data_IF_321449913731
#
_entry.id   IF_321449913731
#
_cell.length_a   1.000
_cell.length_b   1.000
_cell.length_c   1.000
_cell.angle_alpha   90.00
_cell.angle_beta   90.00
_cell.angle_gamma   90.00
#
_symmetry.space_group_name_H-M   'P 1'
#
loop_
_entity.id
_entity.type
_entity.pdbx_description
1 polymer ?
#
# COMPACT_ATOMS: atom_id res chain seq x y z
N UNK A 1 61.28 -3.93 -16.40
CA UNK A 1 60.69 -3.63 -15.62
C UNK A 1 59.65 -2.51 -15.61
N UNK A 2 58.44 -3.42 -15.33
CA UNK A 2 57.00 -2.77 -15.31
C UNK A 2 56.39 -4.08 -15.00
N UNK A 3 55.63 -3.96 -13.65
CA UNK A 3 54.76 -4.90 -12.94
C UNK A 3 55.00 -4.31 -11.91
N UNK A 4 54.02 -3.36 -11.16
CA UNK A 4 54.39 -3.36 -9.72
C UNK A 4 53.61 -1.88 -8.89
N UNK A 5 52.25 -1.63 -10.39
CA UNK A 5 52.05 -0.46 -10.11
C UNK A 5 50.33 -1.04 -9.80
N UNK A 6 50.23 -1.79 -9.99
CA UNK A 6 48.43 -2.36 -9.94
C UNK A 6 47.42 -3.16 -8.82
N UNK A 7 48.60 -2.74 -7.82
CA UNK A 7 48.37 -4.07 -6.51
C UNK A 7 47.75 -2.82 -5.62
N UNK A 8 48.27 -1.72 -5.20
CA UNK A 8 48.11 -0.46 -4.39
C UNK A 8 46.45 0.01 -4.54
N UNK A 9 46.06 0.04 -5.23
CA UNK A 9 45.04 0.89 -5.62
C UNK A 9 43.54 -0.36 -4.75
N UNK A 10 43.58 -1.31 -4.63
CA UNK A 10 42.25 -1.93 -4.34
C UNK A 10 42.11 -2.03 -2.70
N UNK A 11 43.62 -1.97 -1.88
CA UNK A 11 43.88 -2.58 -0.42
C UNK A 11 43.59 -0.98 0.27
N UNK A 12 43.71 -0.20 -0.33
CA UNK A 12 43.42 1.57 0.21
C UNK A 12 41.94 2.15 0.50
N UNK A 13 40.92 1.21 -0.35
CA UNK A 13 39.12 1.67 0.01
C UNK A 13 38.93 0.57 0.33
N UNK A 14 39.60 -0.52 1.55
CA UNK A 14 38.94 -0.89 2.51
C UNK A 14 39.23 -0.78 4.17
N UNK A 15 40.49 0.39 4.08
CA UNK A 15 40.86 0.54 5.24
C UNK A 15 40.28 1.89 6.08
N UNK A 16 39.24 2.87 4.98
CA UNK A 16 39.09 4.17 5.91
C UNK A 16 37.23 4.09 6.08
N UNK A 17 36.75 2.87 5.90
CA UNK A 17 35.19 2.87 6.61
C UNK A 17 35.18 2.99 8.05
N UNK A 18 34.79 4.41 8.48
CA UNK A 18 34.59 4.78 9.39
C UNK A 18 33.55 3.75 10.25
N UNK A 19 33.83 2.84 11.13
CA UNK A 19 32.84 2.00 11.57
C UNK A 19 31.60 2.76 12.85
N UNK A 20 30.18 2.67 12.54
CA UNK A 20 29.25 2.95 13.37
C UNK A 20 29.91 3.20 15.18
N UNK A 21 30.20 3.95 15.73
CA UNK A 21 29.95 3.96 16.94
C UNK A 21 28.80 3.62 17.87
N UNK A 22 29.43 3.12 18.80
CA UNK A 22 28.36 2.35 19.99
C UNK A 22 27.28 3.98 20.50
N UNK A 23 28.45 5.08 20.49
CA UNK A 23 27.89 5.92 21.02
C UNK A 23 27.18 6.56 20.69
N UNK A 24 26.80 6.71 19.30
CA UNK A 24 25.75 7.12 17.78
C UNK A 24 24.40 6.33 17.90
N UNK A 25 25.15 4.80 17.93
CA UNK A 25 23.92 4.11 18.19
C UNK A 25 23.40 4.38 19.78
N UNK A 26 23.80 4.33 20.59
CA UNK A 26 22.81 4.99 21.96
C UNK A 26 22.20 6.46 21.59
N UNK A 27 22.67 7.54 21.19
CA UNK A 27 21.84 8.54 20.86
C UNK A 27 20.75 8.22 20.35
N UNK A 28 21.19 7.70 18.63
CA UNK A 28 19.61 7.47 18.37
C UNK A 28 18.86 6.78 18.78
N UNK A 29 19.13 6.00 19.86
CA UNK A 29 18.34 5.19 20.73
C UNK A 29 17.22 5.73 21.58
N UNK A 30 18.08 6.54 21.93
CA UNK A 30 17.52 7.49 23.28
C UNK A 30 16.64 8.88 22.47
N UNK A 31 16.91 9.10 21.60
CA UNK A 31 16.35 10.46 20.86
C UNK A 31 14.72 9.61 20.22
N UNK A 32 15.09 8.62 19.62
CA UNK A 32 14.01 8.18 19.35
C UNK A 32 12.88 7.50 20.02
N UNK A 33 13.01 7.24 21.29
CA UNK A 33 12.53 6.84 22.09
C UNK A 33 11.56 8.15 22.66
N UNK A 34 12.21 9.71 22.89
CA UNK A 34 11.61 10.34 23.02
C UNK A 34 10.56 11.18 21.84
N UNK A 35 10.58 10.61 20.49
CA UNK A 35 10.07 11.19 19.68
C UNK A 35 8.92 10.31 19.35
N UNK A 36 8.87 9.14 19.57
CA UNK A 36 7.99 7.94 19.70
C UNK A 36 6.98 8.71 20.68
N UNK A 37 7.40 8.41 21.80
CA UNK A 37 6.46 9.30 23.00
C UNK A 37 5.61 10.34 22.84
N UNK A 38 6.31 11.24 21.70
CA UNK A 38 5.47 12.60 21.77
C UNK A 38 4.55 12.62 20.50
N UNK A 39 4.65 11.59 19.52
CA UNK A 39 3.90 11.05 18.83
C UNK A 39 2.58 10.80 18.89
N UNK A 40 1.95 11.93 18.18
CA UNK A 40 0.10 11.71 18.09
C UNK A 40 -0.53 10.72 17.31
N UNK A 41 -0.30 9.18 17.38
CA UNK A 41 -0.37 8.08 16.86
C UNK A 41 -2.48 7.99 16.40
N UNK A 42 -2.54 8.38 15.44
CA UNK A 42 -4.28 7.48 14.86
C UNK A 42 -3.68 6.26 14.78
N UNK A 43 -5.04 5.77 15.67
CA UNK A 43 -5.26 4.35 16.19
C UNK A 43 -5.67 3.52 15.06
N UNK A 44 -5.28 2.42 13.99
CA UNK A 44 -5.93 1.56 13.43
C UNK A 44 -6.11 0.14 14.09
N UNK A 45 -6.92 -0.19 12.79
CA UNK A 45 -8.05 -1.46 13.65
C UNK A 45 -7.02 -3.14 13.20
N UNK A 46 -6.21 -2.71 13.22
CA UNK A 46 -5.34 -3.97 13.33
C UNK A 46 -4.09 -4.01 14.60
N UNK A 47 -4.51 -5.21 14.99
CA UNK A 47 -4.06 -5.89 16.50
C UNK A 47 -2.98 -6.42 16.08
N UNK A 48 -1.50 -5.99 16.39
CA UNK A 48 -0.76 -7.49 16.59
C UNK A 48 -0.24 -8.54 17.19
N UNK A 49 -0.48 -9.36 17.33
CA UNK A 49 -0.69 -10.30 18.49
C UNK A 49 1.06 -10.53 19.20
N UNK A 50 0.58 -10.71 20.31
CA UNK A 50 1.82 -10.61 21.51
C UNK A 50 3.11 -11.90 21.25
N UNK A 51 2.84 -12.63 20.58
CA UNK A 51 3.67 -13.98 20.37
C UNK A 51 4.31 -13.90 18.90
N UNK A 52 3.97 -13.25 17.92
CA UNK A 52 3.98 -12.82 16.84
C UNK A 52 5.11 -11.86 16.34
N UNK A 53 6.17 -12.70 15.20
CA UNK A 53 6.68 -11.34 14.34
C UNK A 53 5.65 -10.88 13.34
N UNK A 54 6.36 -9.51 12.88
CA UNK A 54 5.97 -9.06 12.08
C UNK A 54 6.71 -8.78 10.98
N UNK A 55 6.43 -8.11 9.53
CA UNK A 55 6.68 -8.25 8.43
C UNK A 55 5.87 -6.81 7.86
N UNK A 56 5.68 -5.29 8.31
CA UNK A 56 4.96 -4.46 7.74
C UNK A 56 5.27 -3.43 6.85
N UNK A 57 4.85 -4.09 5.31
CA UNK A 57 4.80 -3.27 4.08
C UNK A 57 3.81 -2.79 3.54
N UNK A 58 4.21 -1.88 2.44
CA UNK A 58 3.35 -0.85 1.73
C UNK A 58 4.04 -0.04 1.49
N UNK A 59 2.70 0.91 0.43
CA UNK A 59 3.41 2.16 -0.07
C UNK A 59 4.40 3.35 1.17
N UNK A 60 5.53 4.67 0.78
CA UNK A 60 5.58 5.14 1.30
C UNK A 60 5.13 5.77 1.70
N UNK A 61 4.98 6.43 3.44
CA UNK A 61 3.86 7.56 3.76
C UNK A 61 2.56 7.02 4.08
N UNK A 62 2.62 5.34 3.76
CA UNK A 62 1.05 4.90 4.06
C UNK A 62 1.12 4.68 5.63
N UNK A 63 1.85 5.14 6.45
CA UNK A 63 2.04 5.13 8.05
C UNK A 63 2.34 4.41 8.68
N UNK A 64 3.46 3.03 8.18
CA UNK A 64 4.40 2.15 8.61
C UNK A 64 4.90 2.20 9.70
N UNK A 65 5.40 2.86 9.83
CA UNK A 65 6.16 3.73 11.01
C UNK A 65 5.58 3.70 12.35
N UNK A 66 3.96 4.29 12.31
CA UNK A 66 3.07 4.70 13.03
C UNK A 66 2.39 3.71 13.77
N UNK A 67 2.67 2.28 12.99
CA UNK A 67 2.29 0.96 13.39
C UNK A 67 2.92 0.44 14.25
N UNK A 68 4.33 0.97 14.39
CA UNK A 68 5.08 0.94 15.01
C UNK A 68 4.89 1.57 17.02
N UNK A 69 4.88 2.76 16.41
CA UNK A 69 4.69 3.67 17.37
C UNK A 69 3.30 3.66 18.42
N UNK A 70 2.07 2.68 17.24
CA UNK A 70 1.01 2.30 18.20
C UNK A 70 1.29 0.97 19.25
N UNK A 71 2.06 0.20 18.43
CA UNK A 71 3.02 -1.04 19.38
C UNK A 71 3.62 -0.57 20.23
N UNK A 72 3.85 0.35 20.61
CA UNK A 72 5.11 0.65 20.92
C UNK A 72 4.60 1.91 22.47
N UNK A 73 3.66 2.36 21.95
CA UNK A 73 2.84 3.05 22.71
C UNK A 73 1.45 2.21 23.55
N UNK A 74 1.26 1.68 22.97
CA UNK A 74 0.23 0.45 23.36
C UNK A 74 1.25 -0.43 24.74
N UNK A 75 2.38 -0.86 24.34
CA UNK A 75 3.21 -2.05 25.11
C UNK A 75 3.08 -0.75 26.83
N UNK A 76 3.74 0.55 26.39
CA UNK A 76 4.10 1.59 27.30
C UNK A 76 2.55 1.22 28.29
N UNK A 77 1.52 1.58 28.00
CA UNK A 77 0.28 1.76 28.51
C UNK A 77 0.42 0.18 29.19
N UNK A 78 0.63 -0.95 28.88
CA UNK A 78 0.43 -2.19 29.20
C UNK A 78 1.67 -2.38 30.59
N UNK A 79 2.77 -0.85 30.94
CA UNK A 79 3.79 -0.98 31.89
C UNK A 79 5.00 -1.76 31.44
N UNK A 80 5.01 -2.13 30.30
CA UNK A 80 6.42 -2.74 29.41
C UNK A 80 7.28 -1.55 29.41
N UNK A 81 8.77 -1.20 29.46
CA UNK A 81 9.42 -0.24 29.83
C UNK A 81 10.26 0.13 28.53
N UNK A 82 10.89 1.21 28.50
CA UNK A 82 11.93 0.85 27.85
C UNK A 82 13.04 0.33 28.01
N UNK A 83 13.14 -0.50 28.73
CA UNK A 83 14.48 -1.04 29.08
C UNK A 83 14.44 -2.86 28.54
N UNK A 84 13.08 -3.04 28.02
CA UNK A 84 12.23 -4.57 27.77
C UNK A 84 11.73 -3.58 26.00
N UNK A 85 12.19 -2.86 25.46
CA UNK A 85 11.75 -2.55 24.09
C UNK A 85 13.08 -1.75 23.46
N UNK A 86 13.18 -1.58 21.57
CA UNK A 86 14.30 -1.48 21.45
C UNK A 86 13.78 -0.58 20.08
N UNK A 87 13.17 0.45 19.53
CA UNK A 87 13.24 1.17 18.35
C UNK A 87 14.14 1.72 17.56
N UNK A 88 14.35 1.65 16.49
CA UNK A 88 15.41 2.25 15.52
C UNK A 88 15.08 2.48 14.06
N UNK A 89 15.19 2.94 13.55
CA UNK A 89 15.24 3.69 11.85
C UNK A 89 16.37 3.88 11.37
N UNK A 90 16.47 2.79 10.34
CA UNK A 90 17.57 2.42 9.30
C UNK A 90 17.33 3.32 8.17
N UNK A 91 16.70 4.89 7.97
CA UNK A 91 16.58 5.74 7.50
C UNK A 91 17.71 6.93 7.75
N UNK A 92 17.95 6.79 9.24
CA UNK A 92 18.68 7.67 10.04
C UNK A 92 20.31 8.28 9.26
N UNK A 93 20.63 9.19 8.67
CA UNK A 93 21.43 9.33 7.83
C UNK A 93 23.04 9.22 8.85
N UNK A 94 22.94 8.96 10.06
CA UNK A 94 24.15 8.53 11.22
C UNK A 94 24.39 7.18 11.02
N UNK A 95 23.53 6.16 10.22
CA UNK A 95 23.49 4.91 9.99
C UNK A 95 24.26 4.57 8.89
N UNK A 96 24.60 5.81 7.90
CA UNK A 96 24.72 5.24 6.31
C UNK A 96 25.88 4.72 6.37
N UNK A 97 25.85 3.32 5.38
CA UNK A 97 27.26 2.62 5.31
C UNK A 97 26.88 1.33 6.52
N UNK A 98 25.58 1.43 7.49
CA UNK A 98 25.59 -0.02 8.09
C UNK A 98 25.63 -0.80 7.77
N UNK A 99 26.57 -2.43 8.11
CA UNK A 99 26.52 -3.45 7.50
C UNK A 99 25.70 -4.29 8.10
N UNK A 100 25.36 -5.80 7.74
CA UNK A 100 24.66 -6.77 8.22
C UNK A 100 25.09 -7.28 9.35
N UNK A 101 26.94 -6.93 9.77
CA UNK A 101 27.64 -7.78 10.30
C UNK A 101 27.50 -6.68 11.58
N UNK A 102 27.43 -5.07 11.43
CA UNK A 102 27.36 -4.20 12.75
C UNK A 102 25.21 -4.35 12.93
N UNK A 103 24.87 -4.55 12.35
CA UNK A 103 23.74 -4.89 12.85
C UNK A 103 23.43 -5.37 14.44
N UNK A 104 24.26 -6.31 14.87
CA UNK A 104 24.58 -6.94 16.47
C UNK A 104 24.57 -5.90 17.26
N UNK A 105 25.61 -4.78 17.08
CA UNK A 105 25.89 -3.53 18.06
C UNK A 105 24.69 -2.72 18.38
N UNK A 106 23.66 -3.14 17.56
CA UNK A 106 22.39 -2.91 17.92
C UNK A 106 21.82 -2.71 19.63
N UNK A 107 22.08 -4.29 19.34
CA UNK A 107 21.88 -5.44 20.77
C UNK A 107 22.65 -5.37 21.94
N UNK A 108 24.06 -4.90 21.09
CA UNK A 108 25.22 -4.90 22.78
C UNK A 108 24.93 -3.59 23.43
N UNK A 109 24.56 -2.42 22.34
CA UNK A 109 24.12 -1.10 23.10
C UNK A 109 22.83 -1.25 23.84
N UNK A 110 22.18 -2.04 23.45
CA UNK A 110 20.72 -2.09 24.64
C UNK A 110 21.24 -2.98 25.82
N UNK A 111 22.08 -3.56 25.68
CA UNK A 111 22.68 -4.44 26.49
C UNK A 111 24.02 -3.80 27.85
N UNK A 112 24.53 -3.01 27.38
CA UNK A 112 25.02 -1.72 28.41
C UNK A 112 24.19 -0.73 28.83
N UNK A 113 22.65 -0.67 28.35
CA UNK A 113 21.65 0.11 28.81
C UNK A 113 20.44 -0.34 29.91
N UNK A 114 20.78 -2.21 29.65
CA UNK A 114 19.45 -2.64 29.93
C UNK A 114 20.11 -4.07 30.07
N UNK A 115 19.76 -4.66 31.20
CA UNK A 115 19.37 -5.85 31.23
C UNK A 115 18.47 -7.43 30.80
N UNK A 116 17.34 -6.49 30.83
CA UNK A 116 16.11 -6.93 30.09
C UNK A 116 16.25 -7.27 28.52
N UNK A 117 15.44 -8.08 28.21
CA UNK A 117 15.46 -8.71 26.75
C UNK A 117 14.73 -7.88 25.66
N UNK A 118 14.98 -6.76 24.54
CA UNK A 118 14.37 -6.15 24.23
C UNK A 118 13.46 -6.76 23.11
N UNK A 119 11.99 -6.25 23.10
CA UNK A 119 11.26 -6.38 22.08
C UNK A 119 11.75 -5.49 20.57
N UNK A 120 12.03 -5.45 19.48
CA UNK A 120 12.54 -5.01 18.92
C UNK A 120 11.85 -4.54 17.91
N UNK A 121 11.48 -3.09 17.33
CA UNK A 121 11.06 -2.28 16.23
C UNK A 121 12.08 -1.65 15.40
N UNK A 122 12.29 -2.41 14.04
CA UNK A 122 13.04 -2.49 13.18
C UNK A 122 12.59 -1.93 11.72
N UNK A 123 12.79 -0.40 11.54
CA UNK A 123 11.92 0.90 10.54
C UNK A 123 12.71 0.70 9.74
N UNK A 124 12.33 0.52 8.53
CA UNK A 124 13.13 0.69 7.02
C UNK A 124 14.05 -0.03 6.93
N UNK A 125 14.64 -0.82 7.90
CA UNK A 125 15.28 -2.12 7.66
C UNK A 125 16.27 -2.56 6.15
N UNK A 126 15.45 -2.69 5.17
CA UNK A 126 15.74 -2.90 3.88
C UNK A 126 16.81 -1.68 3.29
N UNK A 127 17.39 -0.88 3.99
CA UNK A 127 18.53 -0.34 3.99
C UNK A 127 19.51 -0.96 3.93
N UNK A 128 19.39 -1.76 5.25
CA UNK A 128 20.55 -2.37 5.18
C UNK A 128 20.48 -3.79 4.58
N UNK A 129 22.00 -3.74 3.35
CA UNK A 129 21.89 -5.36 2.51
C UNK A 129 22.07 -6.36 3.27
N UNK A 130 21.56 -7.19 3.56
CA UNK A 130 21.72 -8.68 3.66
C UNK A 130 20.88 -8.85 5.66
N UNK A 131 19.77 -7.86 5.74
CA UNK A 131 19.50 -7.55 6.92
C UNK A 131 18.54 -8.70 7.20
N UNK A 132 18.04 -9.95 6.48
CA UNK A 132 17.34 -10.87 6.12
C UNK A 132 17.82 -12.21 7.47
N UNK A 133 18.95 -12.13 7.40
CA UNK A 133 19.78 -13.25 8.05
C UNK A 133 19.91 -12.71 9.62
N UNK A 134 20.07 -11.32 9.71
CA UNK A 134 20.30 -11.08 10.99
C UNK A 134 18.29 -10.90 12.07
N UNK A 135 17.68 -10.66 10.91
CA UNK A 135 16.28 -11.10 11.37
C UNK A 135 15.80 -12.62 11.20
N UNK A 136 16.14 -13.12 10.80
CA UNK A 136 16.13 -15.09 11.54
C UNK A 136 16.89 -15.23 12.37
N UNK A 137 17.85 -15.12 12.43
CA UNK A 137 18.46 -15.00 14.02
C UNK A 137 17.91 -14.79 15.23
N UNK A 138 17.45 -13.53 14.82
CA UNK A 138 15.92 -12.77 16.23
C UNK A 138 15.31 -13.94 16.09
N UNK A 139 14.60 -13.85 15.51
CA UNK A 139 13.28 -14.98 15.20
C UNK A 139 13.80 -16.35 16.06
N UNK A 140 14.83 -17.11 15.45
CA UNK A 140 15.43 -18.31 15.98
C UNK A 140 15.66 -18.36 17.63
N UNK A 141 15.70 -17.07 17.75
CA UNK A 141 16.57 -16.82 19.43
C UNK A 141 14.84 -16.43 20.01
N UNK A 142 14.13 -16.50 19.58
CA UNK A 142 13.06 -16.58 20.11
C UNK A 142 12.79 -14.34 20.94
N UNK A 143 13.17 -14.07 19.72
CA UNK A 143 13.21 -12.13 20.03
C UNK A 143 11.56 -11.74 19.56
N UNK A 144 11.26 -11.01 19.95
CA UNK A 144 10.02 -10.85 19.50
C UNK A 144 10.17 -9.36 18.19
N UNK A 145 9.95 -9.44 17.09
CA UNK A 145 10.56 -8.04 16.36
C UNK A 145 9.18 -7.91 15.25
N UNK A 146 9.46 -6.71 15.43
CA UNK A 146 8.58 -5.92 14.43
C UNK A 146 9.84 -4.89 13.25
N UNK A 147 9.05 -5.34 12.02
CA UNK A 147 10.09 -4.91 10.76
C UNK A 147 8.76 -4.13 10.05
N UNK A 148 9.35 -2.98 9.33
CA UNK A 148 8.66 -2.40 8.30
C UNK A 148 9.79 -2.16 7.23
N UNK A 149 8.95 -1.79 6.28
CA UNK A 149 9.88 -1.60 4.89
C UNK A 149 8.87 -1.15 3.45
N UNK A 150 9.15 -0.50 2.96
CA UNK A 150 8.46 1.06 1.74
C UNK A 150 8.84 -0.39 0.41
N UNK A 151 9.15 -1.33 0.69
CA UNK A 151 9.49 -2.20 -1.07
C UNK A 151 9.33 -3.56 -0.80
N UNK A 152 7.91 -4.34 -2.17
CA UNK A 152 7.60 -5.41 -2.35
C UNK A 152 8.58 -6.58 -2.07
N UNK A 153 10.09 -5.85 -2.44
CA UNK A 153 11.26 -6.80 -2.85
C UNK A 153 11.64 -7.45 -1.20
N UNK A 154 11.06 -7.10 0.05
CA UNK A 154 11.54 -7.31 1.03
C UNK A 154 10.38 -9.49 1.03
N UNK A 155 9.24 -9.30 -0.14
CA UNK A 155 8.98 -10.38 0.10
C UNK A 155 9.44 -11.38 -0.73
N UNK A 156 10.54 -10.77 -1.48
CA UNK A 156 11.05 -11.94 -2.53
C UNK A 156 11.24 -13.05 -2.19
N UNK A 157 11.39 -13.89 -3.13
CA UNK A 157 11.16 -15.48 -2.71
C UNK A 157 12.99 -15.64 -1.56
N UNK A 158 14.05 -14.88 -1.58
CA UNK A 158 15.16 -14.76 -0.98
C UNK A 158 14.98 -14.31 0.29
N UNK A 159 14.16 -13.09 0.75
CA UNK A 159 13.71 -12.94 1.65
C UNK A 159 12.30 -14.00 2.43
N UNK A 160 11.69 -14.43 1.72
CA UNK A 160 10.78 -15.10 2.10
C UNK A 160 11.44 -16.30 2.70
N UNK A 161 12.02 -16.77 1.90
CA UNK A 161 12.70 -18.33 2.07
C UNK A 161 13.43 -18.09 3.69
N UNK A 162 14.55 -17.12 3.57
CA UNK A 162 15.27 -16.61 4.59
C UNK A 162 14.48 -16.53 5.82
N UNK A 163 13.72 -15.47 5.97
CA UNK A 163 12.14 -15.51 6.78
C UNK A 163 11.99 -16.70 7.31
N UNK A 164 11.16 -17.60 6.82
CA UNK A 164 11.16 -19.16 6.35
C UNK A 164 9.47 -19.62 7.64
N UNK A 165 8.84 -18.30 7.07
CA UNK A 165 7.61 -18.59 8.07
C UNK A 165 7.57 -17.88 9.71
N UNK A 166 8.46 -17.40 10.23
CA UNK A 166 8.92 -16.96 11.27
C UNK A 166 8.27 -15.54 11.83
N UNK A 167 7.84 -14.73 10.43
CA UNK A 167 7.05 -13.41 10.60
C UNK A 167 5.98 -13.55 9.69
N UNK A 168 4.97 -12.60 10.42
CA UNK A 168 3.99 -12.60 9.58
C UNK A 168 4.05 -11.30 8.89
N UNK A 169 3.18 -11.38 7.74
CA UNK A 169 3.51 -10.41 6.92
C UNK A 169 2.15 -9.15 6.70
N UNK A 170 2.11 -8.22 7.24
CA UNK A 170 0.79 -7.41 7.00
C UNK A 170 1.25 -6.17 5.89
N UNK A 171 -0.09 -6.13 5.33
CA UNK A 171 0.60 -4.75 4.15
C UNK A 171 -0.83 -3.16 4.21
N UNK A 172 0.34 -2.47 4.95
CA UNK A 172 -0.30 -1.22 5.32
C UNK A 172 -0.89 -0.49 3.97
N UNK A 173 -1.74 -0.17 3.87
CA UNK A 173 -2.43 1.31 2.82
C UNK A 173 -2.48 2.25 3.64
N UNK A 174 -2.45 3.28 3.06
CA UNK A 174 -3.29 4.56 3.16
C UNK A 174 -4.62 4.66 3.74
N UNK A 175 -5.15 5.67 4.82
CA UNK A 175 -6.05 5.55 5.58
C UNK A 175 -7.37 4.98 4.79
N UNK A 176 -7.87 3.84 5.17
CA UNK A 176 -9.67 3.51 4.94
C UNK A 176 -10.49 4.74 5.07
N UNK A 177 -11.59 4.84 4.47
CA UNK A 177 -12.60 6.13 5.02
C UNK A 177 -12.62 6.30 6.79
N UNK A 178 -13.13 5.20 7.48
CA UNK A 178 -12.88 5.13 8.80
C UNK A 178 -11.85 6.20 9.65
N UNK A 179 -10.80 5.06 8.75
CA UNK A 179 -9.36 6.09 9.92
C UNK A 179 -8.93 7.32 9.64
N UNK A 180 -9.50 7.64 8.22
CA UNK A 180 -9.32 9.04 7.55
C UNK A 180 -10.73 9.86 8.27
N UNK A 181 -12.09 9.87 8.55
CA UNK A 181 -12.70 10.41 9.22
C UNK A 181 -11.96 10.30 11.12
N UNK A 182 -11.74 9.26 11.84
CA UNK A 182 -11.01 9.15 12.71
C UNK A 182 -9.78 10.14 12.99
N UNK A 183 -9.31 10.53 11.47
CA UNK A 183 -7.45 11.18 11.45
C UNK A 183 -8.23 12.97 11.75
N UNK A 184 -9.65 13.09 11.24
CA UNK A 184 -9.94 14.63 11.18
C UNK A 184 -11.24 14.57 12.45
N UNK A 185 -11.01 13.65 13.35
CA UNK A 185 -11.80 13.71 14.54
C UNK A 185 -13.45 13.73 14.48
N UNK A 186 -13.93 13.46 13.24
CA UNK A 186 -15.24 12.92 12.81
C UNK A 186 -15.87 11.98 13.45
N UNK A 187 -17.14 11.99 14.25
CA UNK A 187 -17.87 10.43 14.57
C UNK A 187 -18.86 10.06 13.41
N UNK A 188 -19.11 8.83 13.21
CA UNK A 188 -19.76 8.58 12.54
C UNK A 188 -20.48 7.56 12.77
N UNK A 189 -21.02 7.08 14.02
CA UNK A 189 -21.84 6.52 14.92
C UNK A 189 -23.33 6.85 14.37
N UNK A 190 -24.24 5.59 14.73
CA UNK A 190 -25.22 5.52 14.14
C UNK A 190 -26.07 6.36 14.90
N UNK A 191 -25.80 7.37 15.98
CA UNK A 191 -26.55 8.35 16.05
C UNK A 191 -26.19 9.99 15.67
N UNK A 192 -24.63 9.53 15.07
CA UNK A 192 -24.15 10.61 14.42
C UNK A 192 -25.17 10.47 12.71
N UNK A 193 -25.02 9.43 12.12
CA UNK A 193 -25.44 9.23 10.67
C UNK A 193 -27.17 9.40 11.19
N UNK A 194 -27.91 9.51 11.97
CA UNK A 194 -29.12 10.05 12.06
C UNK A 194 -29.51 11.18 11.96
N UNK A 195 -28.52 11.50 12.04
CA UNK A 195 -28.92 13.41 12.22
C UNK A 195 -28.14 13.97 10.77
N UNK A 196 -29.11 14.92 10.00
CA UNK A 196 -28.60 15.74 8.67
C UNK A 196 -27.41 16.38 9.02
N UNK A 197 -27.05 17.01 9.91
CA UNK A 197 -25.87 17.60 10.45
C UNK A 197 -24.89 16.74 10.25
N UNK A 198 -24.56 15.46 10.90
CA UNK A 198 -23.73 14.33 11.03
C UNK A 198 -23.11 13.67 9.73
N UNK A 199 -24.93 13.55 9.07
CA UNK A 199 -24.41 13.05 7.80
C UNK A 199 -24.11 14.00 6.57
N UNK A 200 -23.94 15.20 6.57
CA UNK A 200 -23.45 16.20 5.99
C UNK A 200 -21.90 16.49 5.78
N UNK A 201 -21.56 16.40 7.28
CA UNK A 201 -20.18 16.44 7.93
C UNK A 201 -19.40 15.02 7.25
N UNK A 202 -19.85 14.01 7.33
CA UNK A 202 -19.44 12.69 7.12
C UNK A 202 -19.38 12.92 5.64
N UNK A 203 -19.99 13.29 4.58
CA UNK A 203 -20.15 13.44 3.07
C UNK A 203 -19.01 14.77 2.63
N UNK A 204 -19.20 15.44 3.35
CA UNK A 204 -18.06 16.94 3.37
C UNK A 204 -16.75 15.94 3.21
N UNK A 205 -16.14 14.76 4.49
CA UNK A 205 -14.99 14.56 4.10
C UNK A 205 -14.58 13.45 3.29
N UNK A 206 -15.63 12.52 3.07
CA UNK A 206 -16.22 11.77 1.79
C UNK A 206 -15.60 12.45 0.63
N UNK A 207 -15.91 13.45 0.11
CA UNK A 207 -15.71 14.48 -0.74
C UNK A 207 -13.98 14.69 -1.00
N UNK A 208 -13.63 14.70 0.25
CA UNK A 208 -12.34 15.38 0.22
C UNK A 208 -11.24 13.96 -0.10
N UNK A 209 -11.72 12.62 0.95
CA UNK A 209 -11.20 11.79 0.84
C UNK A 209 -11.25 10.84 -0.75
N UNK A 210 -12.78 11.77 -1.28
CA UNK A 210 -12.59 10.66 -2.69
C UNK A 210 -11.71 11.81 -3.72
N UNK A 211 -11.53 12.79 -3.40
CA UNK A 211 -10.63 13.42 -4.56
C UNK A 211 -9.28 13.14 -3.89
N UNK A 212 -8.93 12.93 -3.05
CA UNK A 212 -7.04 13.47 -3.06
C UNK A 212 -6.79 12.52 -1.47
N UNK A 213 -7.78 11.57 -1.52
CA UNK A 213 -7.10 9.98 -1.19
C UNK A 213 -6.88 9.94 0.68
N UNK A 214 -6.53 8.72 0.90
CA UNK A 214 -6.37 8.54 2.55
C UNK A 214 -5.21 8.96 2.84
N UNK A 215 -3.73 9.13 2.30
CA UNK A 215 -2.18 9.75 2.77
C UNK A 215 -2.35 10.39 4.06
N UNK A 216 -2.07 9.70 5.26
CA UNK A 216 -2.24 9.90 6.28
C UNK A 216 -1.51 11.57 6.94
N UNK A 217 -0.30 12.10 6.08
CA UNK A 217 -0.07 12.95 6.24
C UNK A 217 -1.00 14.27 6.04
N UNK A 218 -1.20 14.15 4.67
CA UNK A 218 -2.40 14.64 3.88
C UNK A 218 -4.21 14.82 4.67
N UNK A 219 -3.84 14.01 5.52
CA UNK A 219 -5.38 13.78 5.61
C UNK A 219 -6.20 15.36 6.70
N UNK A 220 -4.87 16.27 7.16
CA UNK A 220 -5.18 17.18 7.70
C UNK A 220 -4.83 18.62 7.06
N UNK A 221 -3.50 18.48 5.89
CA UNK A 221 -3.34 19.27 5.51
C UNK A 221 -4.32 20.14 3.86
N UNK A 222 -4.08 21.58 4.28
CA UNK A 222 -5.15 22.66 3.19
C UNK A 222 -4.45 22.20 1.54
N UNK A 223 -2.95 21.91 1.59
CA UNK A 223 -2.22 21.62 0.58
C UNK A 223 -2.53 20.43 -0.09
N UNK A 224 -3.57 19.58 0.09
CA UNK A 224 -3.64 18.73 -0.16
C UNK A 224 -3.15 17.81 -1.42
N UNK A 225 -3.08 18.85 -2.68
CA UNK A 225 -2.54 18.71 -3.80
C UNK A 225 -1.16 18.49 -3.67
N UNK A 226 -0.46 19.50 -3.20
CA UNK A 226 0.87 19.74 -3.42
C UNK A 226 1.61 18.38 -2.28
N UNK A 227 1.07 18.13 -1.56
CA UNK A 227 1.25 17.32 -0.73
C UNK A 227 1.45 15.48 -1.32
N UNK A 228 0.23 15.39 -2.24
CA UNK A 228 0.08 14.30 -3.08
C UNK A 228 1.20 14.50 -3.66
N UNK A 229 1.55 15.26 -4.61
CA UNK A 229 2.32 15.31 -5.96
C UNK A 229 3.80 15.38 -5.36
N UNK A 230 4.26 15.37 -4.24
CA UNK A 230 5.42 15.32 -3.21
C UNK A 230 5.30 13.97 -3.04
N UNK A 231 4.41 13.16 -2.57
CA UNK A 231 4.69 11.75 -2.38
C UNK A 231 4.76 10.72 -3.46
N UNK A 232 3.76 11.16 -4.19
CA UNK A 232 4.24 10.77 -6.04
C UNK A 232 5.27 10.89 -6.50
N UNK A 233 6.31 11.92 -6.41
CA UNK A 233 7.54 12.40 -6.58
C UNK A 233 8.71 11.03 -6.07
N UNK A 234 8.34 11.12 -4.88
CA UNK A 234 8.97 10.55 -3.97
C UNK A 234 8.58 8.44 -4.58
N UNK A 235 7.77 8.69 -4.72
CA UNK A 235 7.44 7.13 -4.80
C UNK A 235 8.01 7.06 -6.49
N UNK A 236 7.78 7.93 -7.77
CA UNK A 236 7.89 7.74 -9.20
C UNK A 236 9.81 7.92 -8.87
N UNK A 237 10.47 8.86 -8.40
CA UNK A 237 11.35 9.04 -8.81
C UNK A 237 12.69 8.21 -7.97
N UNK A 238 12.41 8.34 -6.43
CA UNK A 238 13.12 7.04 -5.63
C UNK A 238 12.70 5.87 -5.68
N UNK A 239 11.71 5.51 -4.97
CA UNK A 239 11.61 3.68 -5.16
C UNK A 239 11.58 3.26 -6.38
N UNK A 240 10.84 4.38 -7.51
CA UNK A 240 10.82 3.47 -8.77
C UNK A 240 12.08 3.86 -9.77
N UNK A 241 12.14 4.92 -10.64
CA UNK A 241 12.94 5.04 -11.16
C UNK A 241 14.84 5.06 -10.72
N UNK A 242 14.99 5.94 -9.93
CA UNK A 242 16.69 5.57 -9.37
C UNK A 242 17.14 4.30 -7.89
N UNK A 243 15.98 3.47 -7.88
CA UNK A 243 16.26 2.09 -7.66
C UNK A 243 16.32 1.22 -8.25
N UNK A 244 15.89 1.32 -9.57
CA UNK A 244 15.82 0.16 -10.71
C UNK A 244 16.94 0.97 -12.21
N UNK A 245 17.75 2.08 -11.66
CA UNK A 245 18.64 2.63 -12.78
C UNK A 245 17.62 2.94 -13.44
N UNK A 246 16.61 3.39 -13.67
CA UNK A 246 15.46 3.72 -14.97
C UNK A 246 16.33 4.82 -15.96
N UNK A 247 16.27 5.11 -16.78
CA UNK A 247 17.13 6.26 -17.34
C UNK A 247 15.83 6.43 -18.39
N UNK A 248 15.06 6.37 -18.93
CA UNK A 248 13.68 6.12 -19.42
C UNK A 248 12.60 7.04 -18.54
N UNK A 249 12.80 8.09 -18.30
CA UNK A 249 11.97 8.74 -17.55
C UNK A 249 10.98 9.39 -17.88
N UNK A 250 11.08 9.53 -19.43
CA UNK A 250 9.78 10.24 -20.12
C UNK A 250 9.13 9.11 -19.98
N UNK A 251 9.27 8.11 -20.65
CA UNK A 251 8.37 6.77 -21.11
C UNK A 251 7.57 6.03 -19.71
N UNK A 252 8.43 6.31 -18.76
CA UNK A 252 7.90 5.77 -17.34
C UNK A 252 6.78 6.82 -16.73
N UNK A 253 6.96 7.88 -17.35
CA UNK A 253 6.04 8.86 -16.88
C UNK A 253 4.57 8.95 -17.47
N UNK A 254 4.88 8.93 -19.22
CA UNK A 254 3.44 8.62 -20.23
C UNK A 254 2.66 6.81 -19.78
N UNK A 255 3.44 5.93 -19.25
CA UNK A 255 2.62 4.94 -18.72
C UNK A 255 2.06 5.27 -17.54
N UNK A 256 2.65 6.28 -16.22
CA UNK A 256 1.38 6.39 -15.21
C UNK A 256 0.21 7.24 -15.84
N UNK A 257 0.83 8.56 -16.47
CA UNK A 257 -0.61 8.76 -16.78
C UNK A 257 -1.79 7.96 -18.13
N UNK A 258 -1.06 6.79 -18.77
CA UNK A 258 -2.14 6.03 -18.91
C UNK A 258 -2.89 5.12 -18.75
N UNK A 259 -1.97 4.89 -17.51
CA UNK A 259 -2.52 3.97 -16.41
C UNK A 259 -3.71 4.54 -15.69
N UNK A 260 -3.42 5.69 -14.92
CA UNK A 260 -4.44 6.81 -14.53
C UNK A 260 -5.43 7.04 -15.73
N UNK A 261 -5.56 7.27 -16.60
CA UNK A 261 -6.77 7.20 -17.79
C UNK A 261 -7.40 5.67 -17.68
N UNK A 262 -6.53 4.54 -17.39
CA UNK A 262 -7.08 3.50 -17.92
C UNK A 262 -7.60 2.90 -16.84
N UNK A 263 -7.71 3.48 -15.75
CA UNK A 263 -8.32 2.55 -14.33
C UNK A 263 -9.29 1.46 -14.26
N UNK A 264 -9.77 2.49 -15.63
CA UNK A 264 -11.62 1.54 -15.45
C UNK A 264 -11.29 0.03 -16.52
N UNK A 265 -10.41 0.29 -17.10
CA UNK A 265 -10.60 -0.96 -18.57
C UNK A 265 -9.37 -1.92 -18.37
N UNK A 266 -9.65 -2.84 -19.10
CA UNK A 266 -8.69 -3.57 -18.78
C UNK A 266 -7.12 -3.09 -19.92
N UNK A 267 -6.04 -3.31 -19.86
CA UNK A 267 -4.79 -3.09 -20.94
C UNK A 267 -3.93 -3.40 -20.81
N UNK A 268 -4.09 -4.57 -22.61
CA UNK A 268 -2.58 -5.02 -22.74
C UNK A 268 -1.60 -4.45 -23.02
N UNK A 269 -0.26 -5.61 -22.62
CA UNK A 269 1.34 -5.07 -22.74
C UNK A 269 1.58 -4.23 -23.91
N UNK A 270 0.99 -5.01 -25.19
CA UNK A 270 1.09 -4.70 -26.60
C UNK A 270 0.45 -3.12 -26.75
N UNK A 271 -0.95 -3.23 -26.40
CA UNK A 271 -1.71 -1.63 -26.53
C UNK A 271 -0.43 -0.96 -25.85
N UNK A 272 -0.23 -0.67 -24.53
CA UNK A 272 0.48 0.36 -23.80
C UNK A 272 1.69 0.61 -24.52
N UNK A 273 2.86 -0.82 -24.79
CA UNK A 273 3.83 -0.34 -25.84
C UNK A 273 3.61 0.97 -26.96
N UNK A 274 2.75 0.32 -27.47
CA UNK A 274 2.15 0.91 -28.92
C UNK A 274 1.82 2.64 -28.46
N UNK A 275 0.80 2.54 -27.56
CA UNK A 275 0.50 3.86 -27.00
C UNK A 275 1.72 4.43 -26.17
N UNK A 276 2.63 4.16 -25.80
CA UNK A 276 4.18 4.99 -25.02
C UNK A 276 4.86 5.33 -26.76
N UNK A 277 4.95 4.52 -27.44
CA UNK A 277 5.34 4.21 -28.73
C UNK A 277 5.22 5.44 -29.57
N UNK A 278 3.79 5.72 -29.77
CA UNK A 278 2.81 6.90 -30.50
C UNK A 278 3.58 8.40 -29.59
N UNK A 279 3.77 8.71 -28.54
CA UNK A 279 4.50 9.74 -27.91
C UNK A 279 6.16 9.99 -28.07
N UNK A 280 6.47 9.11 -29.75
CA UNK A 280 7.82 9.29 -29.42
C UNK A 280 9.36 8.81 -28.95
N UNK A 281 8.21 7.94 -28.01
CA UNK A 281 8.88 7.51 -26.50
C UNK A 281 9.52 6.31 -27.12
N UNK A 282 11.01 5.52 -26.94
CA UNK A 282 11.25 3.93 -27.38
C UNK A 282 11.33 3.16 -26.08
N UNK A 283 10.37 2.52 -25.71
CA UNK A 283 10.15 1.60 -24.89
C UNK A 283 9.64 0.00 -25.78
N UNK A 284 10.96 -0.88 -25.04
CA UNK A 284 10.15 -2.09 -25.68
C UNK A 284 9.11 -3.40 -24.75
N UNK A 285 8.51 -4.07 -25.07
CA UNK A 285 7.25 -4.51 -24.51
C UNK A 285 7.98 -5.35 -22.74
N UNK A 286 9.00 -5.85 -22.80
CA UNK A 286 9.94 -6.64 -21.77
C UNK A 286 10.11 -5.46 -21.17
N UNK A 287 10.95 -4.33 -21.32
CA UNK A 287 10.86 -3.12 -20.26
C UNK A 287 9.86 -2.41 -20.04
N UNK A 288 8.71 -2.37 -20.70
CA UNK A 288 7.48 -2.11 -20.17
C UNK A 288 7.11 -2.86 -18.90
N UNK A 289 7.29 -4.23 -19.28
CA UNK A 289 7.06 -5.44 -18.26
C UNK A 289 7.64 -5.16 -16.96
N UNK A 290 8.76 -4.84 -17.32
CA UNK A 290 9.65 -4.53 -15.76
C UNK A 290 9.17 -3.01 -15.13
N UNK A 291 8.66 -2.42 -16.00
CA UNK A 291 7.89 -0.88 -15.55
C UNK A 291 6.92 -0.78 -14.31
N UNK A 292 6.27 -2.08 -15.11
CA UNK A 292 5.35 -2.53 -14.03
C UNK A 292 5.45 -3.11 -12.94
N UNK A 293 6.22 -3.95 -12.99
CA UNK A 293 6.70 -5.12 -11.58
C UNK A 293 7.30 -4.02 -10.55
N UNK A 294 8.26 -2.88 -11.14
CA UNK A 294 9.00 -2.34 -9.98
C UNK A 294 7.66 -1.16 -9.86
N UNK A 295 6.32 -0.74 -10.83
CA UNK A 295 5.65 -0.42 -10.10
C UNK A 295 4.31 -1.08 -8.78
N UNK A 296 4.48 -1.94 -9.14
CA UNK A 296 4.05 -3.03 -7.93
C UNK A 296 4.71 -3.01 -6.87
N UNK A 297 6.36 -3.44 -7.16
CA UNK A 297 7.14 -3.28 -6.10
C UNK A 297 6.76 -2.27 -5.22
N UNK A 298 6.71 -0.96 -5.73
CA UNK A 298 6.55 0.61 -5.24
C UNK A 298 5.19 0.53 -4.14
N UNK A 299 4.11 -0.92 -4.33
CA UNK A 299 3.58 -0.50 -3.75
C UNK A 299 2.09 0.63 -4.61
N UNK A 300 2.37 1.26 -6.28
CA UNK A 300 2.11 2.48 -6.78
C UNK A 300 0.83 1.97 -6.90
N UNK A 301 0.95 0.75 -7.72
CA UNK A 301 -0.45 -0.07 -8.74
C UNK A 301 -0.27 -1.33 -7.94
N UNK A 302 -2.08 -1.81 -8.43
CA UNK A 302 -2.85 -3.08 -8.48
C UNK A 302 -3.07 -3.73 -9.42
N UNK A 303 -2.67 -4.74 -10.01
CA UNK A 303 -3.52 -5.51 -11.04
C UNK A 303 -4.46 -6.33 -10.24
N UNK A 304 -6.24 -5.80 -11.13
CA UNK A 304 -6.80 -6.77 -10.76
C UNK A 304 -7.10 -7.48 -11.94
N UNK A 305 -7.34 -9.24 -12.32
CA UNK A 305 -7.24 -10.18 -13.51
C UNK A 305 -8.88 -10.37 -13.69
N UNK A 306 -9.23 -10.56 -14.81
CA UNK A 306 -10.43 -11.32 -15.31
C UNK A 306 -10.39 -13.03 -14.75
N UNK A 307 -11.51 -12.80 -14.14
CA UNK A 307 -11.98 -14.47 -13.87
C UNK A 307 -12.35 -15.12 -14.92
N UNK A 308 -12.58 -14.56 -15.79
CA UNK A 308 -12.73 -15.32 -16.92
C UNK A 308 -12.02 -15.82 -18.04
N UNK A 309 -10.81 -14.87 -17.96
CA UNK A 309 -9.51 -15.93 -18.41
C UNK A 309 -8.56 -16.86 -18.81
N UNK A 310 -8.18 -17.21 -19.32
CA UNK A 310 -7.01 -18.24 -19.40
C UNK A 310 -5.89 -17.80 -19.00
N UNK A 311 -4.91 -18.33 -18.46
CA UNK A 311 -3.83 -18.10 -17.32
C UNK A 311 -2.97 -16.62 -18.24
N UNK A 312 -2.74 -16.92 -19.44
CA UNK A 312 -1.97 -15.97 -20.64
C UNK A 312 -2.97 -14.89 -20.26
N UNK A 313 -4.29 -14.55 -20.73
CA UNK A 313 -4.58 -13.50 -20.62
C UNK A 313 -5.05 -12.87 -19.19
N UNK A 314 -5.14 -13.38 -18.51
CA UNK A 314 -4.67 -13.01 -16.91
C UNK A 314 -3.23 -12.57 -16.82
N UNK A 315 -2.77 -12.70 -17.16
CA UNK A 315 -0.95 -11.82 -16.73
C UNK A 315 -1.02 -10.90 -17.90
N UNK A 316 -1.78 -10.92 -18.57
CA UNK A 316 -1.25 -10.06 -19.80
C UNK A 316 -2.56 -8.64 -20.31
N UNK A 317 -3.32 -8.52 -19.45
CA UNK A 317 -4.36 -8.07 -20.20
C UNK A 317 -5.35 -7.29 -18.50
N UNK A 318 -4.82 -7.55 -17.54
CA UNK A 318 -5.27 -6.62 -16.02
C UNK A 318 -5.77 -5.49 -16.27
N UNK A 319 -6.73 -5.34 -15.54
CA UNK A 319 -7.05 -3.54 -14.89
C UNK A 319 -6.02 -3.48 -13.71
N UNK A 320 -5.47 -2.17 -14.08
CA UNK A 320 -4.51 -1.38 -13.03
C UNK A 320 -5.40 -0.33 -12.22
N UNK A 321 -4.74 -0.78 -10.73
CA UNK A 321 -5.95 0.34 -9.96
C UNK A 321 -4.19 0.71 -9.34
N UNK A 322 -4.63 2.08 -9.09
CA UNK A 322 -3.74 2.64 -7.56
C UNK A 322 -3.77 2.88 -6.26
N UNK A 323 -2.90 2.80 -5.65
CA UNK A 323 -2.85 2.61 -3.88
C UNK A 323 -4.17 3.68 -3.19
N UNK A 324 -4.02 4.92 -4.14
CA UNK A 324 -4.86 6.23 -3.59
C UNK A 324 -5.27 6.81 -4.80
N UNK A 325 -6.23 7.66 -4.23
CA UNK A 325 -7.35 8.12 -5.38
C UNK A 325 -6.54 9.72 -5.70
N UNK A 326 -5.24 10.21 -4.71
CA UNK A 326 -5.32 11.08 -4.70
C UNK A 326 -4.03 11.48 -6.09
N UNK A 327 -3.12 10.22 -6.32
CA UNK A 327 -2.35 10.22 -7.15
C UNK A 327 -2.90 10.38 -8.63
N UNK A 328 -4.10 9.64 -8.64
CA UNK A 328 -4.88 9.65 -10.03
C UNK A 328 -5.50 10.93 -10.28
N UNK A 329 -6.16 11.68 -9.41
CA UNK A 329 -6.86 12.98 -9.84
C UNK A 329 -5.29 14.22 -9.96
N UNK A 330 -4.23 13.60 -9.87
CA UNK A 330 -2.95 14.54 -10.25
C UNK A 330 -2.91 14.62 -10.95
N UNK A 331 -2.37 12.71 -11.69
CA UNK A 331 -2.13 12.24 -12.71
C UNK A 331 -2.67 12.91 -14.46
N UNK A 332 -4.43 13.06 -14.30
CA UNK A 332 -5.20 12.36 -15.29
C UNK A 332 -6.39 13.45 -14.93
N UNK A 333 -7.37 14.32 -15.91
CA UNK A 333 -8.63 14.90 -16.07
C UNK A 333 -9.80 13.92 -16.08
N UNK A 334 -10.62 14.88 -15.77
CA UNK A 334 -12.25 13.85 -16.00
C UNK A 334 -12.46 12.70 -15.48
N UNK A 335 -11.91 12.58 -13.89
CA UNK A 335 -11.86 11.14 -13.15
C UNK A 335 -12.47 10.61 -12.58
N UNK A 336 -14.01 11.19 -12.52
CA UNK A 336 -14.59 11.48 -10.98
C UNK A 336 -15.02 9.49 -11.28
N UNK A 337 -15.82 9.10 -12.28
CA UNK A 337 -15.60 7.70 -12.42
C UNK A 337 -14.57 6.98 -12.29
N UNK A 338 -13.65 7.15 -12.48
CA UNK A 338 -12.10 6.28 -12.34
C UNK A 338 -11.73 6.21 -10.93
N UNK A 339 -11.97 7.43 -9.97
CA UNK A 339 -12.06 7.79 -8.92
C UNK A 339 -12.47 6.78 -8.19
N UNK A 340 -14.04 6.39 -8.34
CA UNK A 340 -14.80 5.80 -7.84
C UNK A 340 -15.04 4.22 -7.52
N UNK A 341 -14.50 3.61 -8.91
CA UNK A 341 -14.05 2.14 -9.13
C UNK A 341 -12.51 2.00 -8.30
N UNK A 342 -11.39 2.88 -8.77
CA UNK A 342 -10.39 2.94 -7.65
C UNK A 342 -10.78 2.87 -6.51
N UNK A 343 -11.53 3.60 -5.88
CA UNK A 343 -11.53 3.30 -4.20
C UNK A 343 -12.17 2.44 -3.67
N UNK A 344 -13.03 2.25 -4.38
CA UNK A 344 -14.11 0.42 -4.49
C UNK A 344 -12.68 -0.49 -4.53
N UNK A 345 -11.66 -0.70 -5.85
CA UNK A 345 -10.87 -1.44 -5.97
C UNK A 345 -9.84 -1.44 -4.24
N UNK A 346 -9.39 -0.36 -4.39
CA UNK A 346 -8.50 -0.22 -2.56
C UNK A 346 -8.82 -0.98 -1.14
N UNK A 347 -10.30 -0.57 -1.78
CA UNK A 347 -11.19 -1.44 -0.51
C UNK A 347 -11.55 -2.72 -0.27
N UNK A 348 -11.54 -3.50 -1.39
CA UNK A 348 -11.62 -4.62 -2.07
C UNK A 348 -10.41 -5.28 -1.54
N UNK A 349 -9.34 -4.43 -1.83
CA UNK A 349 -8.00 -5.16 -1.86
C UNK A 349 -7.68 -5.38 -0.03
N UNK A 350 -7.73 -4.03 0.68
CA UNK A 350 -8.00 -4.28 1.85
C UNK A 350 -8.63 -5.04 2.82
N UNK A 351 -9.93 -5.59 2.35
CA UNK A 351 -10.88 -5.96 3.01
C UNK A 351 -10.63 -7.81 2.56
N UNK A 352 -10.05 -8.49 1.19
CA UNK A 352 -10.06 -9.69 1.04
C UNK A 352 -8.62 -10.17 0.46
N UNK A 353 -7.67 -9.23 0.76
CA UNK A 353 -6.37 -9.02 0.44
C UNK A 353 -5.76 -8.91 -1.07
N UNK A 354 -4.49 -8.92 -1.25
CA UNK A 354 -3.65 -8.80 -2.46
C UNK A 354 -3.42 -9.69 -3.68
N UNK A 355 -3.80 -10.89 -3.15
CA UNK A 355 -3.37 -12.24 -3.59
C UNK A 355 -4.58 -13.02 -4.30
N UNK A 356 -5.25 -13.03 -5.57
CA UNK A 356 -6.23 -13.27 -6.39
C UNK A 356 -7.56 -13.59 -5.51
N UNK A 357 -7.98 -12.58 -4.74
CA UNK A 357 -9.35 -12.67 -3.83
C UNK A 357 -10.18 -11.86 -4.81
N UNK A 358 -10.22 -10.95 -5.24
CA UNK A 358 -10.49 -10.01 -6.19
C UNK A 358 -10.30 -9.80 -7.37
N UNK A 359 -11.53 -10.08 -8.17
CA UNK A 359 -11.45 -10.05 -9.70
C UNK A 359 -12.37 -9.14 -10.59
N UNK A 360 -12.32 -9.10 -11.92
CA UNK A 360 -13.08 -8.37 -12.80
C UNK A 360 -13.74 -9.70 -13.91
N UNK A 361 -14.82 -9.78 -14.44
CA UNK A 361 -15.73 -10.41 -15.33
C UNK A 361 -15.56 -10.07 -16.30
N UNK A 362 -15.04 -10.23 -17.52
CA UNK A 362 -15.40 -9.50 -19.10
C UNK A 362 -15.50 -10.44 -20.03
N UNK A 363 -16.07 -11.07 -19.95
CA UNK A 363 -16.78 -12.03 -21.63
C UNK A 363 -18.09 -11.82 -22.23
N UNK A 364 -19.29 -11.84 -21.85
CA UNK A 364 -20.18 -11.93 -22.49
C UNK A 364 -21.19 -10.55 -21.81
N UNK A 365 -20.67 -10.05 -20.76
CA UNK A 365 -20.57 -8.55 -20.27
C UNK A 365 -19.92 -8.04 -18.97
N UNK A 366 -19.34 -7.03 -18.71
CA UNK A 366 -18.57 -6.33 -18.11
C UNK A 366 -19.18 -6.60 -16.45
N UNK A 367 -18.78 -7.12 -15.42
CA UNK A 367 -18.55 -6.55 -14.08
C UNK A 367 -17.93 -6.05 -13.11
N UNK A 368 -17.26 -5.05 -13.02
CA UNK A 368 -16.13 -4.48 -12.15
C UNK A 368 -15.57 -5.40 -11.28
N UNK A 369 -16.23 -5.93 -10.08
CA UNK A 369 -15.80 -6.57 -9.41
C UNK A 369 -16.62 -7.75 -9.16
N UNK A 370 -15.68 -9.25 -9.13
CA UNK A 370 -16.68 -10.28 -8.53
C UNK A 370 -15.09 -11.20 -7.58
N UNK A 371 -16.32 -11.49 -5.39
CA UNK A 371 -15.36 -11.74 -4.92
C UNK A 371 -15.56 -13.05 -4.45
N UNK A 372 -14.98 -14.11 -5.26
CA UNK A 372 -15.19 -15.84 -5.25
C UNK A 372 -15.48 -16.12 -3.82
N UNK A 373 -14.84 -15.90 -2.61
CA UNK A 373 -14.87 -16.47 -1.48
C UNK A 373 -15.74 -15.69 -0.47
N UNK A 374 -16.83 -14.65 -1.41
CA UNK A 374 -17.97 -13.90 -0.65
C UNK A 374 -19.05 -13.95 -1.42
N UNK A 375 -18.95 -15.07 -2.84
CA UNK A 375 -20.36 -15.07 -3.75
C UNK A 375 -20.67 -14.20 -4.26
N UNK A 376 -19.71 -12.53 -4.28
CA UNK A 376 -20.34 -11.31 -4.54
C UNK A 376 -20.00 -10.83 -5.58
N UNK A 377 -20.66 -9.84 -6.50
CA UNK A 377 -20.60 -9.37 -7.31
C UNK A 377 -21.16 -7.72 -7.23
N UNK A 378 -20.02 -7.11 -7.95
CA UNK A 378 -20.21 -5.51 -7.32
C UNK A 378 -19.97 -4.90 -8.91
N UNK A 379 -20.88 -3.74 -9.16
CA UNK A 379 -20.99 -2.68 -10.29
C UNK A 379 -20.32 -1.68 -9.75
N UNK A 380 -20.09 -0.47 -10.35
CA UNK A 380 -19.44 0.57 -9.89
C UNK A 380 -19.77 1.87 -10.92
N UNK A 381 -21.03 2.82 -10.33
CA UNK A 381 -21.76 3.59 -11.37
C UNK A 381 -22.06 4.99 -10.59
N UNK A 382 -21.24 5.97 -11.25
CA UNK A 382 -20.77 7.23 -10.82
C UNK A 382 -22.16 8.24 -10.13
N UNK A 383 -23.48 8.46 -11.26
CA UNK A 383 -24.35 8.53 -11.01
C UNK A 383 -25.45 8.07 -11.87
N UNK A 384 -25.83 6.79 -11.57
CA UNK A 384 -26.69 6.68 -12.89
C UNK A 384 -28.02 6.85 -12.36
N UNK A 385 -29.41 6.93 -13.64
CA UNK A 385 -30.47 7.45 -13.27
C UNK A 385 -30.98 6.05 -13.85
N UNK A 386 -32.34 5.93 -13.61
CA UNK A 386 -33.27 4.63 -13.87
C UNK A 386 -33.67 4.69 -15.54
N UNK A 387 -33.78 6.14 -15.69
CA UNK A 387 -34.15 5.88 -16.80
C UNK A 387 -33.06 6.25 -18.01
N UNK A 388 -31.77 5.66 -17.62
CA UNK A 388 -30.84 5.65 -18.51
C UNK A 388 -29.81 4.13 -18.93
N UNK A 389 -29.81 4.11 -20.13
CA UNK A 389 -29.15 2.94 -20.73
C UNK A 389 -28.13 2.02 -19.85
N UNK A 390 -27.30 3.63 -19.26
CA UNK A 390 -26.19 2.66 -17.83
C UNK A 390 -27.01 2.19 -17.16
N UNK A 391 -27.99 1.97 -16.60
CA UNK A 391 -28.79 1.46 -15.58
C UNK A 391 -29.48 -0.10 -15.69
N UNK A 392 -29.87 -0.08 -16.52
CA UNK A 392 -30.19 -1.05 -17.25
C UNK A 392 -29.34 -2.45 -17.71
N UNK A 393 -28.00 -1.67 -18.33
CA UNK A 393 -26.81 -2.25 -18.45
C UNK A 393 -25.75 -3.10 -17.39
N UNK A 394 -25.95 -2.39 -16.52
CA UNK A 394 -24.87 -2.39 -14.74
C UNK A 394 -25.97 -3.53 -14.10
N UNK A 395 -27.32 -3.69 -14.02
CA UNK A 395 -28.07 -4.39 -13.67
C UNK A 395 -28.26 -5.25 -14.51
N UNK A 396 -28.70 -5.66 -15.82
CA UNK A 396 -28.57 -6.67 -16.20
C UNK A 396 -27.12 -7.64 -16.66
N UNK A 397 -25.97 -6.64 -16.30
CA UNK A 397 -24.72 -7.44 -16.40
C UNK A 397 -24.91 -8.16 -15.02
N UNK A 398 -25.06 -7.82 -13.83
CA UNK A 398 -25.55 -8.68 -12.32
C UNK A 398 -26.26 -9.92 -12.75
N UNK A 399 -27.39 -9.70 -13.26
CA UNK A 399 -28.29 -10.33 -13.76
C UNK A 399 -27.22 -11.92 -13.86
N UNK A 400 -26.87 -11.17 -15.38
CA UNK A 400 -26.22 -12.32 -16.58
C UNK A 400 -24.57 -13.40 -15.46
N UNK A 401 -24.18 -12.76 -14.83
CA UNK A 401 -22.88 -13.05 -14.19
C UNK A 401 -23.39 -14.15 -13.13
N UNK A 402 -24.87 -13.93 -12.31
CA UNK A 402 -25.13 -14.65 -11.34
C UNK A 402 -26.03 -16.26 -12.01
N UNK A 403 -26.02 -16.21 -13.33
CA UNK A 403 -25.82 -17.42 -14.02
C UNK A 403 -24.68 -18.25 -14.44
N UNK A 404 -23.87 -17.88 -14.37
CA UNK A 404 -22.45 -18.51 -14.64
C UNK A 404 -21.73 -18.41 -13.47
N UNK A 405 -21.75 -17.42 -12.31
CA UNK A 405 -20.77 -17.58 -11.33
C UNK A 405 -21.75 -17.85 -10.70
N UNK A 406 -21.53 -18.01 -8.74
CA UNK A 406 -22.52 -18.35 -7.84
C UNK A 406 -22.12 -16.57 -7.26
N UNK A 407 -23.29 -16.27 -7.08
CA UNK A 407 -23.61 -14.52 -6.95
C UNK A 407 -24.53 -14.93 -5.61
N UNK A 408 -24.63 -14.54 -4.36
CA UNK A 408 -25.13 -14.51 -3.31
C UNK A 408 -25.65 -13.18 -3.27
N UNK A 409 -24.89 -12.37 -3.43
CA UNK A 409 -25.25 -11.09 -3.38
C UNK A 409 -24.72 -10.06 -4.73
N UNK A 410 -25.39 -9.44 -4.70
CA UNK A 410 -25.32 -8.39 -5.92
C UNK A 410 -25.25 -7.08 -5.55
N UNK A 411 -24.36 -6.07 -5.86
CA UNK A 411 -24.52 -4.89 -5.36
C UNK A 411 -24.34 -3.81 -6.56
N UNK A 412 -24.81 -2.72 -6.52
CA UNK A 412 -24.38 -1.78 -7.32
C UNK A 412 -23.90 -0.41 -6.37
N UNK A 413 -22.46 -0.21 -6.54
CA UNK A 413 -21.65 1.06 -5.59
C UNK A 413 -21.76 2.45 -6.33
N UNK A 414 -22.50 3.41 -5.46
CA UNK A 414 -22.74 4.60 -6.40
C UNK A 414 -22.34 5.83 -6.25
N UNK A 415 -22.37 7.16 -5.87
CA UNK A 415 -21.92 7.84 -5.63
C UNK A 415 -23.02 8.75 -3.91
N UNK A 416 -24.01 8.52 -4.34
CA UNK A 416 -25.00 9.38 -3.42
C UNK A 416 -26.19 7.91 -3.95
N UNK A 417 -26.68 7.47 -4.66
CA UNK A 417 -28.04 6.31 -5.21
C UNK A 417 -27.98 5.66 -3.96
N UNK A 418 -29.07 5.11 -3.29
CA UNK A 418 -29.47 4.73 -2.39
C UNK A 418 -31.16 3.75 -2.71
N UNK A 419 -30.97 2.47 -2.84
CA UNK A 419 -31.97 1.69 -3.22
C UNK A 419 -31.93 0.28 -3.32
N UNK A 420 -33.23 -0.38 -3.29
CA UNK A 420 -33.39 -1.95 -3.28
C UNK A 420 -33.73 -2.63 -4.31
N UNK A 421 -33.32 -3.12 -4.95
CA UNK A 421 -34.29 -3.29 -6.48
C UNK A 421 -34.07 -4.58 -6.68
N UNK A 422 -35.81 -5.27 -6.83
CA UNK A 422 -36.11 -6.52 -7.31
C UNK A 422 -36.16 -6.70 -8.81
N UNK A 423 -35.55 -7.34 -9.20
CA UNK A 423 -35.11 -7.51 -10.80
C UNK A 423 -34.93 -9.08 -11.11
N UNK A 424 -36.08 -10.10 -11.81
CA UNK A 424 -36.12 -11.22 -12.41
C UNK A 424 -35.88 -11.66 -11.11
N UNK A 425 -36.36 -11.92 -10.06
CA UNK A 425 -36.59 -12.42 -8.64
C UNK A 425 -35.12 -12.54 -8.01
N UNK A 426 -34.30 -11.50 -8.11
CA UNK A 426 -33.23 -11.31 -7.78
C UNK A 426 -33.07 -10.02 -6.87
N UNK A 427 -32.40 -9.91 -5.50
CA UNK A 427 -32.20 -8.62 -4.75
C UNK A 427 -31.35 -7.84 -5.54
N UNK A 428 -31.30 -7.01 -5.92
CA UNK A 428 -29.44 -5.97 -6.03
C UNK A 428 -29.97 -4.88 -4.73
N UNK A 429 -28.81 -4.82 -4.22
CA UNK A 429 -28.40 -3.47 -3.26
C UNK A 429 -27.63 -2.73 -3.81
N UNK A 430 -28.61 -1.00 -4.01
CA UNK A 430 -27.57 0.10 -4.30
C UNK A 430 -27.32 0.71 -3.36
N UNK A 431 -25.79 1.11 -3.08
CA UNK A 431 -25.43 1.26 -1.88
C UNK A 431 -24.74 2.82 -1.94
N UNK A 432 -25.04 3.88 -1.52
CA UNK A 432 -23.66 5.02 -1.44
C UNK A 432 -22.01 4.53 -1.40
N UNK A 433 -21.20 4.83 -2.15
CA UNK A 433 -19.80 4.46 -1.40
C UNK A 433 -19.42 4.65 0.12
N UNK A 434 -19.75 5.93 0.25
CA UNK A 434 -19.52 6.44 1.70
C UNK A 434 -20.01 5.70 2.23
N UNK A 435 -21.03 5.08 2.12
CA UNK A 435 -21.80 4.29 3.16
C UNK A 435 -21.38 2.64 3.53
N UNK A 436 -21.09 2.12 2.36
CA UNK A 436 -20.36 0.97 2.13
C UNK A 436 -18.67 1.13 2.93
N UNK A 437 -18.00 1.83 2.72
CA UNK A 437 -16.76 1.99 2.75
C UNK A 437 -16.66 2.12 4.71
N UNK A 438 -17.84 2.72 5.29
CA UNK A 438 -18.56 2.44 6.69
C UNK A 438 -18.68 1.00 7.39
N UNK A 439 -19.04 0.04 6.52
CA UNK A 439 -19.59 -0.80 6.63
C UNK A 439 -18.55 -1.76 6.92
N UNK A 440 -17.51 -1.83 8.00
CA UNK A 440 -16.24 -2.50 8.03
C UNK A 440 -16.51 -3.46 9.55
#
# INVERSE_FOLDING_TARGET
YEMSASLVGSEMCIRDRVMIQKEVIREILLENRKEVELQHVVPRNFQMEDFANYVLIGVRRAGKSFMLYQQIQQNLKRRITWDSMLYINFEDERLMGMTAQELNLILEVHGMMSKERPILFLDEIQNINGWEKFARRLADNKYRVYITGSNAKMLGSDVATTLGGRYITKHIMPYSFPEFLQANEVSYDSNTLATTFGRAEVQRHFTNYFRFGGFPEGARLASKRDYINSVYQKIYLGDIASRNKIENQFSLRVLFRKLAESVKQPISFTRLTNIIASTGAKLSKPTLINYLEYSKDAFLVYPIKNIADNLTQRETNPKYYFVDNGIISILAMDVDTSLLENMVAMELLRRYGLEEQVFFYNKNVEVDFYIPDAATAIQVSYNPKKSDETWERESTALIKLSKVLDCKRLIILTYELEENIELKGLNIEVIPVWKWLLDT
#
